data_IF_887326347663
#
_entry.id   IF_887326347663
#
_cell.length_a   1.000
_cell.length_b   1.000
_cell.length_c   1.000
_cell.angle_alpha   90.00
_cell.angle_beta   90.00
_cell.angle_gamma   90.00
#
_symmetry.space_group_name_H-M   'P 1'
#
loop_
_entity.id
_entity.type
_entity.pdbx_description
1 polymer ?
#
# COMPACT_ATOMS: atom_id res chain seq x y z
N UNK A 1 -6.40 4.54 -19.16
CA UNK A 1 -6.28 3.78 -19.19
C UNK A 1 -5.64 2.92 -20.10
N UNK A 2 -5.14 1.22 -19.27
CA UNK A 2 -4.29 0.20 -20.14
C UNK A 2 -5.03 -0.90 -19.97
N UNK A 3 -4.09 -1.67 -21.01
CA UNK A 3 -4.50 -3.21 -21.02
C UNK A 3 -5.18 -4.13 -20.14
N UNK A 4 -5.65 -4.87 -19.85
CA UNK A 4 -5.82 -5.67 -18.72
C UNK A 4 -6.14 -7.20 -19.21
N UNK A 5 -4.91 -7.94 -18.83
CA UNK A 5 -5.16 -8.97 -19.26
C UNK A 5 -6.11 -10.41 -18.80
N UNK A 6 -6.78 -11.28 -19.80
CA UNK A 6 -7.88 -11.77 -19.17
C UNK A 6 -7.46 -13.26 -18.02
N UNK A 7 -6.12 -13.34 -18.52
CA UNK A 7 -5.47 -14.17 -17.04
C UNK A 7 -5.15 -13.73 -16.31
N UNK A 8 -5.11 -12.67 -15.75
CA UNK A 8 -5.24 -11.90 -14.25
C UNK A 8 -6.62 -12.03 -13.56
N UNK A 9 -7.52 -11.86 -14.56
CA UNK A 9 -9.29 -11.56 -14.05
C UNK A 9 -9.33 -13.39 -13.72
N UNK A 10 -8.56 -14.25 -14.09
CA UNK A 10 -8.79 -15.81 -13.94
C UNK A 10 -7.65 -16.48 -13.00
N UNK A 11 -6.73 -15.45 -12.61
CA UNK A 11 -5.83 -16.49 -11.56
C UNK A 11 -6.18 -15.58 -9.90
N UNK A 12 -6.76 -14.10 -10.64
CA UNK A 12 -7.90 -13.66 -9.47
C UNK A 12 -8.91 -14.79 -8.70
N UNK A 13 -9.21 -15.74 -9.04
CA UNK A 13 -10.28 -16.44 -8.72
C UNK A 13 -9.59 -17.91 -8.67
N UNK A 14 -8.59 -17.91 -8.83
CA UNK A 14 -7.72 -19.37 -8.27
C UNK A 14 -8.23 -19.87 -6.91
N UNK A 15 -9.42 -21.00 -6.89
CA UNK A 15 -9.74 -22.03 -5.55
C UNK A 15 -8.42 -22.10 -4.63
N UNK A 16 -8.67 -21.57 -3.67
CA UNK A 16 -7.39 -21.41 -2.35
C UNK A 16 -6.77 -19.96 -2.10
N UNK A 17 -7.27 -19.13 -3.28
CA UNK A 17 -6.93 -17.66 -3.60
C UNK A 17 -7.96 -16.90 -2.84
N UNK A 18 -9.31 -17.14 -3.48
CA UNK A 18 -10.54 -15.94 -3.56
C UNK A 18 -11.34 -16.49 -1.90
N UNK A 19 -11.22 -17.68 -1.35
CA UNK A 19 -11.82 -18.41 -0.47
C UNK A 19 -11.43 -18.06 1.16
N UNK A 20 -10.54 -17.41 1.00
CA UNK A 20 -9.52 -17.41 2.52
C UNK A 20 -10.49 -16.39 3.17
N UNK A 21 -10.44 -16.68 4.23
CA UNK A 21 -10.39 -15.38 5.59
C UNK A 21 -9.63 -14.94 5.83
N UNK A 22 -9.93 -13.64 5.96
CA UNK A 22 -8.59 -12.42 6.34
C UNK A 22 -8.00 -13.16 7.68
N UNK A 23 -8.75 -13.52 8.67
CA UNK A 23 -8.23 -14.24 10.00
C UNK A 23 -7.80 -15.57 9.81
N UNK A 24 -7.54 -15.93 9.23
CA UNK A 24 -7.76 -17.61 8.92
C UNK A 24 -6.22 -17.66 9.63
N UNK A 25 -5.96 -18.72 10.44
CA UNK A 25 -4.59 -19.02 10.96
C UNK A 25 -3.23 -19.20 9.81
N UNK A 26 -2.57 -18.64 10.25
CA UNK A 26 -1.34 -17.68 9.25
C UNK A 26 -0.55 -19.49 8.41
N UNK A 27 -0.77 -20.26 9.03
CA UNK A 27 0.14 -21.66 8.53
C UNK A 27 -0.80 -22.96 7.39
N UNK A 28 -2.17 -21.74 7.35
CA UNK A 28 -3.22 -22.53 6.64
C UNK A 28 -3.05 -21.32 5.52
N UNK A 29 -2.20 -20.16 4.75
CA UNK A 29 -2.40 -19.55 4.52
C UNK A 29 -1.12 -19.24 2.96
N UNK A 30 0.21 -19.52 3.39
CA UNK A 30 1.43 -19.21 3.25
C UNK A 30 1.58 -19.15 1.90
N UNK A 31 0.81 -19.72 0.99
CA UNK A 31 0.49 -19.35 -0.75
C UNK A 31 0.29 -17.78 -0.72
N UNK A 32 -0.62 -17.31 -0.18
CA UNK A 32 -0.82 -15.87 0.23
C UNK A 32 0.54 -14.80 0.29
N UNK A 33 0.74 -15.66 1.49
CA UNK A 33 1.59 -14.80 2.65
C UNK A 33 3.10 -14.35 1.60
N UNK A 34 3.15 -15.56 0.65
CA UNK A 34 4.52 -15.83 0.03
C UNK A 34 4.38 -14.81 -1.25
N UNK A 35 2.83 -14.83 -2.12
CA UNK A 35 2.10 -13.61 -2.83
C UNK A 35 2.77 -12.08 -2.49
N UNK A 36 2.38 -11.79 -0.85
CA UNK A 36 2.18 -10.57 -0.54
C UNK A 36 3.98 -10.61 -0.60
N UNK A 37 4.68 -11.33 0.07
CA UNK A 37 5.74 -10.92 0.33
C UNK A 37 7.06 -10.67 -1.20
N UNK A 38 6.77 -11.78 -2.19
CA UNK A 38 7.49 -11.30 -3.77
C UNK A 38 6.74 -10.02 -4.46
N UNK A 39 5.67 -9.90 -4.23
CA UNK A 39 5.28 -8.42 -4.44
C UNK A 39 5.64 -7.15 -4.44
N UNK A 40 6.10 -7.46 -2.80
CA UNK A 40 6.14 -6.23 -1.93
C UNK A 40 8.20 -6.14 -2.20
N UNK A 41 8.70 -7.31 -2.39
CA UNK A 41 10.31 -7.46 -3.01
C UNK A 41 9.97 -6.22 -4.73
N UNK A 42 9.19 -7.14 -5.60
CA UNK A 42 9.50 -6.54 -6.77
C UNK A 42 9.10 -5.25 -6.63
N UNK A 43 8.03 -4.57 -6.01
CA UNK A 43 7.63 -3.13 -5.89
C UNK A 43 8.87 -2.53 -5.37
N UNK A 44 9.65 -2.65 -4.34
CA UNK A 44 10.84 -1.78 -3.41
C UNK A 44 11.90 -1.87 -4.51
N UNK A 45 12.15 -3.29 -5.63
CA UNK A 45 12.98 -2.88 -6.67
C UNK A 45 12.56 -1.65 -7.76
N UNK A 46 11.60 -2.19 -8.32
CA UNK A 46 11.05 -1.10 -9.29
C UNK A 46 11.24 0.10 -8.94
N UNK A 47 10.84 0.52 -7.56
CA UNK A 47 10.95 2.10 -6.85
C UNK A 47 12.33 2.16 -6.26
N UNK A 48 13.15 1.25 -5.66
CA UNK A 48 14.26 1.63 -5.03
C UNK A 48 13.92 2.15 -3.77
N UNK A 49 12.62 1.49 -3.10
CA UNK A 49 12.06 1.74 -1.85
C UNK A 49 12.92 0.24 -0.83
N UNK A 50 13.27 0.35 0.06
CA UNK A 50 14.01 -0.79 1.20
C UNK A 50 12.60 -1.53 1.73
N UNK A 51 11.59 -0.57 1.75
CA UNK A 51 10.25 -1.90 1.71
C UNK A 51 9.24 -0.73 1.39
N UNK A 52 7.63 -2.05 1.16
CA UNK A 52 6.76 -1.83 0.57
C UNK A 52 5.87 -2.54 1.65
N UNK A 53 4.44 -1.67 1.23
CA UNK A 53 3.45 -2.06 2.45
C UNK A 53 2.24 -2.50 1.70
N UNK A 54 1.62 -3.67 1.77
CA UNK A 54 0.24 -4.21 0.53
C UNK A 54 -1.31 -3.24 1.33
N UNK A 55 -0.96 -2.75 2.36
CA UNK A 55 -2.33 -3.15 3.41
C UNK A 55 -3.11 -1.86 2.44
N UNK A 56 -2.77 -0.57 2.51
CA UNK A 56 -3.19 0.43 1.69
C UNK A 56 -4.29 -0.07 0.14
N UNK A 57 -5.32 0.12 0.32
CA UNK A 57 -6.12 -0.63 -0.48
C UNK A 57 -6.99 0.53 -1.87
N UNK A 58 -6.15 1.82 -2.12
CA UNK A 58 -6.38 2.80 -2.77
C UNK A 58 -5.41 3.88 -2.41
N UNK A 59 -5.45 4.60 -3.86
CA UNK A 59 -4.31 5.69 -3.36
C UNK A 59 -4.26 6.85 -2.66
N UNK A 60 -5.67 7.06 -2.19
CA UNK A 60 -5.91 8.22 -1.09
C UNK A 60 -5.47 7.45 0.54
N UNK A 61 -5.41 6.33 0.44
CA UNK A 61 -4.95 5.27 1.65
C UNK A 61 -3.44 5.29 2.00
N UNK A 62 -2.90 5.37 1.00
CA UNK A 62 -1.29 5.47 0.37
C UNK A 62 -0.76 6.78 1.21
N UNK A 63 -1.46 7.87 0.06
CA UNK A 63 -0.79 9.41 0.65
C UNK A 63 -1.06 9.14 2.34
N UNK A 64 -2.13 8.97 2.85
CA UNK A 64 -2.97 9.20 4.23
C UNK A 64 -1.55 8.16 4.93
N UNK A 65 -1.44 6.77 4.82
CA UNK A 65 -0.83 6.12 5.45
C UNK A 65 1.25 6.81 5.15
N UNK A 66 1.18 7.28 4.44
CA UNK A 66 2.49 8.19 3.87
C UNK A 66 3.01 9.07 4.68
N UNK A 67 2.05 10.16 4.90
CA UNK A 67 1.81 11.55 5.53
C UNK A 67 2.16 10.97 7.18
N UNK A 68 0.69 10.28 7.62
CA UNK A 68 1.23 9.25 9.12
C UNK A 68 2.45 8.48 9.49
N UNK A 69 3.24 7.72 8.73
CA UNK A 69 4.48 7.41 8.87
C UNK A 69 6.18 8.57 8.80
N UNK A 70 5.78 9.67 7.79
CA UNK A 70 6.13 10.77 8.14
C UNK A 70 6.19 11.40 9.39
N UNK A 71 4.87 11.78 9.74
CA UNK A 71 4.43 12.30 11.15
C UNK A 71 5.16 11.22 12.56
N UNK A 72 4.84 10.21 12.60
CA UNK A 72 5.62 9.13 13.59
C UNK A 72 7.09 9.78 13.33
N UNK A 73 7.27 9.33 12.59
CA UNK A 73 8.71 9.13 12.34
C UNK A 73 9.69 10.86 12.83
N UNK A 74 8.56 11.79 12.63
CA UNK A 74 9.32 13.17 13.34
C UNK A 74 9.03 13.33 14.74
N UNK A 75 7.73 12.55 15.24
CA UNK A 75 7.63 12.46 16.99
C UNK A 75 8.20 11.42 17.50
N UNK A 76 8.97 10.37 16.67
CA UNK A 76 9.68 9.45 17.48
C UNK A 76 11.56 10.08 17.48
N UNK A 77 11.47 11.35 16.80
CA UNK A 77 12.43 12.30 17.39
C UNK A 77 12.68 13.60 18.23
N UNK A 78 11.04 13.81 18.85
CA UNK A 78 10.72 14.42 19.72
C UNK A 78 10.69 15.90 19.12
N UNK A 79 10.17 15.60 17.42
CA UNK A 79 9.96 16.96 16.89
C UNK A 79 8.63 17.17 16.28
N UNK A 80 7.94 18.37 16.67
CA UNK A 80 6.61 18.28 15.96
C UNK A 80 6.53 19.49 14.51
N UNK A 81 6.69 18.42 13.71
CA UNK A 81 6.41 18.65 12.28
C UNK A 81 4.64 18.45 11.47
N UNK A 82 3.97 19.40 11.59
CA UNK A 82 2.72 19.50 11.39
C UNK A 82 2.50 20.25 9.73
N UNK A 83 3.38 21.13 8.94
CA UNK A 83 2.92 21.68 7.48
C UNK A 83 3.67 20.59 6.46
N UNK A 84 2.33 20.21 6.00
CA UNK A 84 2.45 19.65 4.39
C UNK A 84 2.70 20.81 3.25
N UNK A 85 3.81 20.51 2.98
CA UNK A 85 3.67 21.81 1.35
C UNK A 85 2.86 20.95 0.42
N UNK A 86 2.25 21.71 -0.50
CA UNK A 86 1.14 21.13 -1.69
C UNK A 86 1.19 22.03 -2.64
N UNK A 87 1.74 21.39 -3.87
CA UNK A 87 1.38 22.74 -5.27
C UNK A 87 0.30 22.20 -5.65
N UNK A 88 -0.70 23.60 -6.40
CA UNK A 88 -1.61 24.34 -6.54
C UNK A 88 -2.07 23.08 -8.00
N UNK A 89 -1.22 22.34 -8.39
CA UNK A 89 -1.17 21.52 -9.54
C UNK A 89 -1.58 19.58 -8.72
N UNK A 90 -1.06 19.58 -8.00
CA UNK A 90 -1.18 18.56 -6.96
C UNK A 90 -2.93 17.94 -7.54
N UNK A 91 -3.41 16.57 -7.46
CA UNK A 91 -4.47 15.77 -7.39
C UNK A 91 -5.28 16.40 -6.11
N UNK A 92 -6.48 16.70 -6.54
CA UNK A 92 -7.33 16.58 -5.49
C UNK A 92 -7.24 15.88 -4.34
N UNK A 93 -6.62 14.70 -4.21
CA UNK A 93 -6.84 13.39 -2.93
C UNK A 93 -5.58 14.20 -1.66
N UNK A 94 -4.61 14.72 -2.83
CA UNK A 94 -3.10 15.34 -1.70
C UNK A 94 -3.70 16.64 -0.63
N UNK A 95 -4.25 17.21 -1.34
CA UNK A 95 -4.73 18.65 -0.17
C UNK A 95 -5.16 17.81 1.13
N UNK A 96 -6.22 16.83 0.76
CA UNK A 96 -7.77 16.56 1.50
C UNK A 96 -6.75 15.69 2.58
N UNK A 97 -5.81 14.95 1.86
CA UNK A 97 -4.68 13.78 2.79
C UNK A 97 -4.23 14.76 3.92
N UNK A 98 -3.70 15.75 3.46
CA UNK A 98 -2.46 16.65 4.44
C UNK A 98 -3.96 17.41 5.48
N UNK A 99 -5.22 17.32 5.39
CA UNK A 99 -6.07 17.45 6.23
C UNK A 99 -6.64 17.25 7.48
N UNK A 100 -5.91 15.41 7.15
CA UNK A 100 -6.54 14.32 7.87
C UNK A 100 -5.19 14.24 8.85
#
# INVERSE_FOLDING_TARGET
MKYNPKVNEVTARLPGLSELHPYQPEATVQGALQLIAELESDLGQITGFTAVSTQPSAGSQCELAGILGILAYHQSRGEERTRVLVPDSAHGTNPATGTM
#
